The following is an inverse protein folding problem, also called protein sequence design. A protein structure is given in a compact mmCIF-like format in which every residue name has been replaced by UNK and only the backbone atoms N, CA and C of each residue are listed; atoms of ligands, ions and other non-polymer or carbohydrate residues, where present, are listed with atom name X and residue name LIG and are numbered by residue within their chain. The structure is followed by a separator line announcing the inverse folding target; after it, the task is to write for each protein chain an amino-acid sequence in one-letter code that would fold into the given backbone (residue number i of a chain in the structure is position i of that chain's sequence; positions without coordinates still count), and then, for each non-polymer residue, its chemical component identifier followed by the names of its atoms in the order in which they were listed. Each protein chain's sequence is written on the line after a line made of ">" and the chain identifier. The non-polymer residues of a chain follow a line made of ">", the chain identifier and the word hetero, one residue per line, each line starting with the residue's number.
data_IF_901255670247
#
_entry.id   IF_901255670247
#
_cell.length_a   1.000
_cell.length_b   1.000
_cell.length_c   1.000
_cell.angle_alpha   90.00
_cell.angle_beta   90.00
_cell.angle_gamma   90.00
#
_symmetry.space_group_name_H-M   'P 1'
#
loop_
_entity.id
_entity.type
_entity.pdbx_description
1 polymer ?
#
# COMPACT_ATOMS: atom_id res chain seq x y z
N UNK A 1 2.06 -23.24 12.64
CA UNK A 1 2.45 -21.88 11.93
C UNK A 1 3.57 -22.27 11.53
N UNK A 2 4.13 -22.68 10.21
CA UNK A 2 4.87 -23.06 9.41
C UNK A 2 5.49 -22.45 8.06
N UNK A 3 4.12 -22.00 7.83
CA UNK A 3 4.15 -21.89 6.43
C UNK A 3 4.38 -20.27 5.91
N UNK A 4 4.49 -19.57 6.80
CA UNK A 4 4.54 -17.82 6.80
C UNK A 4 5.61 -16.96 7.37
N UNK A 5 6.39 -18.41 8.11
CA UNK A 5 7.51 -18.22 9.22
C UNK A 5 8.89 -17.71 7.84
N UNK A 6 9.32 -18.28 6.60
CA UNK A 6 10.09 -17.35 5.58
C UNK A 6 9.53 -16.10 5.75
N UNK A 7 8.37 -15.78 5.13
CA UNK A 7 7.94 -14.08 5.00
C UNK A 7 7.68 -13.60 6.32
N UNK A 8 8.20 -14.28 7.85
CA UNK A 8 8.21 -13.16 9.16
C UNK A 8 9.68 -13.21 9.39
N UNK A 9 10.32 -13.85 9.13
CA UNK A 9 12.20 -14.21 10.00
C UNK A 9 12.79 -13.69 8.68
N UNK A 10 12.65 -13.87 7.55
CA UNK A 10 13.80 -13.57 6.26
C UNK A 10 14.44 -12.20 6.70
N UNK A 11 15.62 -11.96 6.25
CA UNK A 11 16.11 -10.63 6.28
C UNK A 11 15.40 -9.49 5.96
N UNK A 12 15.45 -9.75 4.54
CA UNK A 12 14.59 -9.12 3.66
C UNK A 12 13.33 -10.12 2.84
N UNK A 13 12.32 -8.96 2.72
CA UNK A 13 11.11 -9.17 1.84
C UNK A 13 10.60 -7.84 0.65
N UNK A 14 10.57 -8.61 -0.73
CA UNK A 14 9.66 -7.17 -1.31
C UNK A 14 7.67 -7.72 -1.01
N UNK A 15 7.32 -6.93 -1.28
CA UNK A 15 5.74 -6.58 -0.85
C UNK A 15 5.38 -5.62 -1.98
N UNK A 16 5.11 -6.71 -3.50
CA UNK A 16 4.60 -5.60 -4.36
C UNK A 16 2.89 -5.26 -4.32
N UNK A 17 2.69 -4.47 -4.54
CA UNK A 17 1.59 -3.39 -5.16
C UNK A 17 0.68 -3.25 -3.97
N UNK A 18 0.91 -3.09 -3.12
CA UNK A 18 0.40 -2.41 -1.47
C UNK A 18 -0.99 -1.59 -1.47
N UNK A 19 -1.67 -2.08 -1.63
CA UNK A 19 -2.91 -1.27 -1.35
C UNK A 19 -3.88 -1.52 -2.65
N UNK A 20 -3.37 -2.24 -3.40
CA UNK A 20 -4.06 -2.54 -4.62
C UNK A 20 -5.32 -3.39 -4.71
N UNK A 21 -5.76 -4.13 -3.70
CA UNK A 21 -6.54 -5.01 -3.36
C UNK A 21 -7.31 -4.44 -2.09
N UNK A 22 -8.35 -4.14 -2.63
CA UNK A 22 -9.38 -4.10 -1.29
C UNK A 22 -10.09 -5.11 -0.83
N UNK A 23 -9.34 -5.64 0.06
CA UNK A 23 -9.71 -7.32 0.61
C UNK A 23 -10.88 -7.15 1.08
N UNK A 24 -11.78 -7.90 1.04
CA UNK A 24 -12.55 -8.20 2.39
C UNK A 24 -12.10 -8.43 3.20
N UNK A 25 -12.67 -7.76 4.94
CA UNK A 25 -12.12 -7.31 5.60
C UNK A 25 -11.37 -8.44 6.47
N UNK A 26 -11.51 -9.46 6.16
CA UNK A 26 -10.47 -11.01 6.55
C UNK A 26 -8.63 -10.92 5.66
N UNK A 27 -9.00 -10.70 4.67
CA UNK A 27 -7.91 -10.84 3.91
C UNK A 27 -6.38 -9.49 4.21
N UNK A 28 -7.14 -8.66 4.73
CA UNK A 28 -5.80 -7.89 5.58
C UNK A 28 -5.46 -8.03 6.59
N UNK A 29 -6.27 -9.33 7.20
CA UNK A 29 -5.33 -9.76 8.59
C UNK A 29 -3.95 -9.98 8.17
N UNK A 30 -3.63 -11.02 7.34
CA UNK A 30 -2.37 -11.45 6.94
C UNK A 30 -1.28 -10.78 6.54
N UNK A 31 -1.60 -9.54 5.57
CA UNK A 31 -0.95 -8.34 5.46
C UNK A 31 -0.43 -7.89 6.70
N UNK A 32 -1.91 -7.53 7.43
CA UNK A 32 -1.42 -6.77 8.51
C UNK A 32 -0.41 -7.21 9.35
N UNK A 33 -0.79 -8.69 9.76
CA UNK A 33 0.29 -9.61 10.51
C UNK A 33 1.87 -9.26 10.26
N UNK A 34 2.04 -9.86 8.62
CA UNK A 34 3.21 -9.41 7.85
C UNK A 34 3.73 -7.96 8.80
N UNK A 35 3.20 -6.92 7.90
CA UNK A 35 4.10 -6.13 8.42
C UNK A 35 3.83 -5.51 9.87
N UNK A 36 2.81 -5.99 10.74
CA UNK A 36 2.95 -5.66 12.32
C UNK A 36 4.65 -6.66 12.67
N UNK A 37 4.27 -7.68 12.56
CA UNK A 37 5.84 -8.51 12.70
C UNK A 37 7.52 -7.52 12.83
N UNK A 38 7.02 -7.63 11.18
CA UNK A 38 8.50 -7.24 10.56
C UNK A 38 8.92 -5.34 11.29
N UNK A 39 8.00 -4.63 11.51
CA UNK A 39 7.74 -3.49 12.03
C UNK A 39 8.39 -3.76 13.52
N UNK A 40 7.82 -4.56 14.40
CA UNK A 40 8.23 -4.92 15.65
C UNK A 40 9.35 -5.29 15.74
N UNK A 41 10.16 -6.47 14.62
CA UNK A 41 11.27 -6.43 14.31
C UNK A 41 12.13 -5.97 13.86
N UNK A 42 11.75 -4.30 13.14
CA UNK A 42 12.51 -4.06 12.63
C UNK A 42 13.29 -4.48 11.31
N UNK A 43 12.88 -5.48 10.69
CA UNK A 43 13.26 -6.02 9.85
C UNK A 43 13.08 -5.41 7.74
N UNK A 44 13.75 -5.59 7.25
CA UNK A 44 14.21 -4.80 5.99
C UNK A 44 13.40 -4.97 5.18
N UNK A 45 12.29 -3.73 4.62
CA UNK A 45 10.81 -4.53 4.01
C UNK A 45 10.74 -3.69 2.97
N UNK A 46 10.65 -4.27 1.00
CA UNK A 46 10.95 -2.93 0.09
C UNK A 46 9.13 -3.39 -0.02
N UNK A 47 8.68 -2.29 -0.22
CA UNK A 47 7.09 -2.27 -0.89
C UNK A 47 7.31 -1.48 -1.98
N UNK A 48 5.86 -1.19 -2.89
CA UNK A 48 5.84 -1.19 -4.02
C UNK A 48 4.53 -0.91 -3.82
N UNK A 49 4.21 0.77 -4.37
CA UNK A 49 2.18 1.38 -4.11
C UNK A 49 1.96 1.96 -5.55
N UNK A 50 1.11 1.77 -5.84
CA UNK A 50 0.69 2.62 -6.88
C UNK A 50 -0.31 3.68 -5.99
N UNK A 51 -0.10 3.97 -4.81
CA UNK A 51 -0.41 5.42 -3.79
C UNK A 51 0.05 6.02 -3.49
N UNK A 52 -0.55 7.46 -3.86
CA UNK A 52 0.41 8.31 -2.73
C UNK A 52 0.76 8.02 -1.41
N UNK A 53 1.28 8.72 -0.35
CA UNK A 53 1.88 8.14 0.70
C UNK A 53 1.09 9.36 1.60
N UNK A 54 -0.36 9.37 1.97
CA UNK A 54 -1.17 10.44 2.58
C UNK A 54 -1.77 9.90 3.61
N UNK A 55 -2.63 10.33 4.22
CA UNK A 55 -3.35 10.41 5.46
C UNK A 55 -4.87 9.84 4.71
N UNK A 56 -5.52 8.80 5.45
CA UNK A 56 -6.69 8.42 5.13
C UNK A 56 -7.69 9.84 5.63
N UNK A 57 -8.37 9.69 4.59
CA UNK A 57 -9.64 11.01 5.12
C UNK A 57 -10.50 11.09 6.61
N UNK A 58 -10.59 11.96 7.32
CA UNK A 58 -10.88 12.13 8.22
C UNK A 58 -12.46 11.81 8.52
N UNK A 59 -12.73 10.63 9.32
CA UNK A 59 -14.08 10.28 9.49
C UNK A 59 -15.08 11.37 9.92
N UNK A 60 -14.40 12.49 10.56
CA UNK A 60 -14.90 14.04 11.33
C UNK A 60 -15.88 14.59 10.15
N UNK A 61 -15.61 13.95 8.67
CA UNK A 61 -16.45 14.96 8.29
C UNK A 61 -17.85 14.13 7.29
N UNK A 62 -18.73 14.11 8.76
CA UNK A 62 -19.92 13.16 8.25
C UNK A 62 -20.84 13.98 7.21
N UNK A 63 -21.19 14.30 6.17
CA UNK A 63 -21.83 14.27 5.57
C UNK A 63 -22.03 13.68 3.92
N UNK A 64 -23.22 14.25 3.23
CA UNK A 64 -23.55 13.53 2.22
C UNK A 64 -22.74 13.89 0.88
N UNK A 65 -22.37 15.26 1.04
CA UNK A 65 -21.10 16.25 0.56
C UNK A 65 -20.05 15.93 0.52
N UNK A 66 -19.25 15.35 1.73
CA UNK A 66 -18.06 15.11 2.19
C UNK A 66 -17.83 13.65 1.25
N UNK A 67 -19.13 12.84 1.55
CA UNK A 67 -18.91 11.24 1.03
C UNK A 67 -18.37 11.60 -0.35
N UNK A 68 -19.69 12.20 -1.12
CA UNK A 68 -19.29 12.58 -2.26
C UNK A 68 -17.71 13.25 -2.74
N UNK A 69 -17.40 13.89 -1.80
CA UNK A 69 -15.83 14.56 -2.53
C UNK A 69 -14.96 13.28 -2.06
N UNK A 70 -15.20 12.30 -0.98
CA UNK A 70 -14.69 11.13 -1.45
C UNK A 70 -14.36 10.19 -2.20
N UNK A 71 -15.77 9.91 -2.63
CA UNK A 71 -15.71 9.16 -3.85
C UNK A 71 -15.16 9.78 -4.94
N UNK A 72 -14.97 11.03 -4.60
CA UNK A 72 -14.63 11.64 -6.27
C UNK A 72 -13.26 11.80 -6.10
N UNK A 73 -12.14 11.85 -5.49
CA UNK A 73 -10.88 12.15 -4.81
C UNK A 73 -9.88 10.15 -5.23
N UNK A 74 -9.04 11.19 -5.36
CA UNK A 74 -8.21 9.85 -5.70
C UNK A 74 -7.79 9.75 -4.33
N UNK A 75 -7.59 8.00 -4.31
CA UNK A 75 -7.24 7.40 -2.84
C UNK A 75 -6.17 7.29 -2.30
N UNK A 76 -5.55 7.65 -0.88
CA UNK A 76 -4.33 7.88 -0.52
C UNK A 76 -4.13 5.85 -0.33
N UNK A 77 -2.45 5.92 0.15
CA UNK A 77 -2.57 4.89 0.71
C UNK A 77 -2.95 4.65 2.36
N UNK A 78 -3.44 5.52 2.81
CA UNK A 78 -3.60 5.92 4.58
C UNK A 78 -5.58 5.56 4.25
N UNK A 79 -6.43 5.79 2.85
CA UNK A 79 -7.25 5.23 3.01
C UNK A 79 -7.51 4.06 2.44
N UNK A 80 -6.32 3.16 1.89
CA UNK A 80 -6.21 1.87 1.48
C UNK A 80 -6.01 0.69 2.79
N UNK A 81 -5.09 0.96 3.57
CA UNK A 81 -4.38 0.14 4.50
C UNK A 81 -4.72 0.59 5.93
N UNK A 82 -5.38 2.14 5.80
CA UNK A 82 -5.22 2.65 7.06
C UNK A 82 -4.21 2.86 7.96
N UNK A 83 -4.78 4.12 8.65
CA UNK A 83 -3.89 5.35 8.76
C UNK A 83 -2.73 4.56 9.79
N UNK A 84 -2.89 3.63 10.65
CA UNK A 84 -2.18 2.89 11.34
C UNK A 84 -1.17 2.42 10.92
N UNK A 85 -1.41 1.60 9.30
CA UNK A 85 -0.88 0.62 9.06
C UNK A 85 0.43 2.21 8.02
N UNK A 86 -0.54 2.50 7.56
CA UNK A 86 0.26 3.32 6.85
C UNK A 86 1.92 4.55 7.75
N UNK A 87 1.29 4.76 9.03
CA UNK A 87 2.11 5.18 10.01
C UNK A 87 3.35 4.30 9.99
N UNK A 88 2.95 3.03 10.62
CA UNK A 88 4.11 2.40 10.63
C UNK A 88 5.15 1.84 9.04
N UNK A 89 4.66 1.78 7.73
CA UNK A 89 4.95 1.89 7.08
C UNK A 89 5.94 3.21 6.75
N UNK A 90 5.36 4.44 7.00
CA UNK A 90 6.27 5.29 7.13
C UNK A 90 7.48 5.72 7.56
N UNK A 91 7.20 5.22 8.79
CA UNK A 91 8.12 5.00 9.92
C UNK A 91 9.46 4.08 9.54
N UNK A 92 9.03 2.77 9.13
CA UNK A 92 10.07 2.03 8.95
C UNK A 92 10.57 2.04 7.50
N UNK A 93 9.97 2.72 6.31
CA UNK A 93 10.43 2.80 5.20
C UNK A 93 10.98 4.50 4.49
N UNK A 94 11.82 4.30 3.53
CA UNK A 94 12.06 5.33 3.33
C UNK A 94 11.69 5.84 1.37
N UNK A 95 10.78 6.61 1.65
CA UNK A 95 10.24 6.98 0.67
C UNK A 95 10.53 7.33 -0.55
N UNK A 96 10.72 6.55 -1.77
CA UNK A 96 10.99 7.23 -3.04
C UNK A 96 9.86 7.16 -4.42
N UNK A 97 9.24 8.53 -4.41
CA UNK A 97 8.82 8.40 -5.36
C UNK A 97 9.15 8.29 -6.54
N UNK A 98 8.92 7.57 -7.45
CA UNK A 98 9.29 6.98 -9.31
C UNK A 98 8.25 7.92 -10.07
N UNK A 99 8.51 8.84 -10.46
CA UNK A 99 8.18 9.99 -11.45
C UNK A 99 8.86 9.40 -12.98
N UNK A 100 7.61 10.09 -14.14
CA UNK A 100 7.82 9.87 -15.34
C UNK A 100 8.47 8.72 -16.30
N UNK A 101 7.52 7.30 -15.60
CA UNK A 101 7.44 6.49 -15.86
C UNK A 101 6.03 6.01 -16.43
N UNK A 102 5.91 6.02 -17.80
CA UNK A 102 4.82 5.69 -18.69
C UNK A 102 3.99 4.54 -18.14
N UNK A 103 3.15 4.17 -17.96
CA UNK A 103 2.20 3.19 -17.11
C UNK A 103 2.55 1.97 -18.22
N UNK A 104 2.57 0.76 -17.59
CA UNK A 104 2.86 -0.28 -18.73
C UNK A 104 1.50 -0.51 -19.61
N UNK A 105 0.28 -0.32 -18.73
CA UNK A 105 -1.09 -0.08 -19.70
C UNK A 105 -1.10 0.76 -20.58
N UNK A 106 -0.39 1.51 -20.74
CA UNK A 106 -0.43 3.12 -22.01
C UNK A 106 1.10 2.75 -22.75
N UNK A 107 1.39 1.27 -22.53
CA UNK A 107 2.22 1.01 -23.68
C UNK A 107 1.52 0.16 -24.98
N UNK A 108 1.10 1.04 -25.80
CA UNK A 108 0.57 -0.01 -27.30
C UNK A 108 1.47 -1.11 -27.40
N UNK A 109 1.39 -2.36 -27.25
CA UNK A 109 2.03 -3.71 -27.67
C UNK A 109 2.27 -2.97 -29.49
N UNK A 110 2.18 -2.42 -30.44
CA UNK A 110 2.59 -2.01 -31.48
C UNK A 110 3.61 -1.17 -31.51
N UNK A 111 3.82 -0.72 -30.48
CA UNK A 111 5.03 0.12 -30.30
C UNK A 111 6.72 0.15 -30.54
N UNK A 112 6.65 -1.49 -30.54
CA UNK A 112 8.15 -2.18 -30.18
C UNK A 112 8.79 -2.74 -31.84
N UNK A 113 7.86 -2.23 -32.97
CA UNK A 113 8.31 -2.62 -34.22
C UNK A 113 8.92 -1.51 -34.97
N UNK A 114 10.28 -1.44 -34.62
CA UNK A 114 10.59 0.49 -35.76
C UNK A 114 11.90 -0.59 -36.21
#
# INVERSE_FOLDING_TARGET
>A
MGLLRPVFDSEVIVLDDLGSVIPTGWVWDTVSLILNTRYNANLTTIITTNFQDGTAASSDEDGEAARARRANREQTLGDRIGERMRDRVHEMCRMISIWDVPSYRDRNPNSLVR
#
